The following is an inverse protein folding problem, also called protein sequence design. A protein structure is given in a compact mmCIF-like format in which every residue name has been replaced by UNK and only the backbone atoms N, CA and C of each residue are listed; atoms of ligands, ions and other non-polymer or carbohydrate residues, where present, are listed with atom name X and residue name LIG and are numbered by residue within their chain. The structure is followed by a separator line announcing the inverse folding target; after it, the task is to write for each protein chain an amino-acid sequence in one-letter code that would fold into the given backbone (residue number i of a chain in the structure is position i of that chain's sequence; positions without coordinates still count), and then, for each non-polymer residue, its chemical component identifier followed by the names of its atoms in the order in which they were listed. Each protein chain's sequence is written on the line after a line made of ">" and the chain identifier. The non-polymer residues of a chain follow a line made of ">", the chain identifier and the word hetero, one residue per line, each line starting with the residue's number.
data_IF_417890007152
#
_entry.id   IF_417890007152
#
_cell.length_a   1.000
_cell.length_b   1.000
_cell.length_c   1.000
_cell.angle_alpha   90.00
_cell.angle_beta   90.00
_cell.angle_gamma   90.00
#
_symmetry.space_group_name_H-M   'P 1'
#
loop_
_entity.id
_entity.type
_entity.pdbx_description
1 polymer ?
#
# COMPACT_ATOMS: atom_id res chain seq x y z
N UNK A 1 43.64 -17.54 64.66
CA UNK A 1 45.27 -17.06 64.85
C UNK A 1 45.51 -16.36 63.61
N UNK A 2 45.91 -14.98 63.54
CA UNK A 2 46.85 -14.31 62.43
C UNK A 2 47.09 -15.38 60.75
N UNK A 3 46.54 -14.19 59.87
CA UNK A 3 46.51 -12.91 59.53
C UNK A 3 48.40 -12.56 59.33
N UNK A 4 47.81 -11.82 57.74
CA UNK A 4 49.23 -10.69 57.50
C UNK A 4 48.70 -10.59 56.24
N UNK A 5 48.02 -9.35 55.59
CA UNK A 5 47.90 -8.13 54.80
C UNK A 5 49.15 -8.04 54.33
N UNK A 6 49.39 -6.94 53.60
CA UNK A 6 50.30 -6.10 53.28
C UNK A 6 50.80 -6.57 51.61
N UNK A 7 51.19 -5.01 50.54
CA UNK A 7 50.57 -3.71 50.62
C UNK A 7 50.63 -3.59 48.90
N UNK A 8 49.96 -2.46 48.26
CA UNK A 8 49.26 -1.95 47.55
C UNK A 8 50.80 -0.98 47.37
N UNK A 9 51.50 -0.55 46.05
CA UNK A 9 52.00 1.02 45.47
C UNK A 9 51.90 1.46 44.12
N UNK A 10 51.13 2.54 43.97
CA UNK A 10 50.99 3.47 42.98
C UNK A 10 52.23 4.15 42.34
N UNK A 11 52.19 4.67 41.52
CA UNK A 11 53.09 5.65 40.50
C UNK A 11 52.97 5.64 39.06
N UNK A 12 52.05 6.26 37.92
CA UNK A 12 52.11 7.83 37.63
C UNK A 12 53.03 8.91 37.32
N UNK A 13 52.79 9.08 36.06
CA UNK A 13 53.61 10.22 35.38
C UNK A 13 53.37 9.21 33.93
N UNK A 14 54.39 10.12 32.60
CA UNK A 14 53.36 11.76 32.45
C UNK A 14 54.26 12.04 31.18
N UNK A 15 53.47 12.34 30.07
CA UNK A 15 53.93 13.25 29.10
C UNK A 15 55.07 12.83 27.69
N UNK A 16 54.12 13.31 26.80
CA UNK A 16 55.55 13.27 25.59
C UNK A 16 54.65 13.73 24.14
N UNK A 17 54.65 14.59 23.64
CA UNK A 17 53.49 14.97 22.06
C UNK A 17 55.08 14.63 20.97
N UNK A 18 54.84 15.40 19.70
CA UNK A 18 55.43 15.23 18.41
C UNK A 18 55.37 14.29 17.60
N UNK A 19 54.50 14.46 16.56
CA UNK A 19 54.78 14.60 15.06
C UNK A 19 56.20 14.56 14.72
N UNK A 20 55.49 13.80 13.06
CA UNK A 20 56.77 14.35 11.99
C UNK A 20 55.53 14.11 10.97
N UNK A 21 55.21 14.66 10.44
CA UNK A 21 54.72 14.73 8.68
C UNK A 21 56.36 14.64 7.69
N UNK A 22 55.98 14.14 6.64
CA UNK A 22 56.83 14.44 4.99
C UNK A 22 56.33 13.57 4.11
N UNK A 23 55.66 13.57 2.71
CA UNK A 23 55.45 14.74 1.79
C UNK A 23 56.02 14.30 0.17
N UNK A 24 55.07 14.75 -0.20
CA UNK A 24 55.63 14.55 -1.93
C UNK A 24 56.04 14.10 -2.80
N UNK A 25 55.72 13.88 -4.06
CA UNK A 25 54.86 14.55 -4.85
C UNK A 25 54.77 13.95 -6.30
N UNK A 26 54.24 14.86 -7.16
CA UNK A 26 54.26 14.82 -8.73
C UNK A 26 53.39 13.70 -9.21
N UNK A 27 52.27 14.05 -10.35
CA UNK A 27 52.42 14.96 -11.58
C UNK A 27 52.15 14.37 -12.66
N UNK A 28 52.23 14.21 -14.22
CA UNK A 28 51.38 14.89 -14.54
C UNK A 28 51.05 14.06 -16.26
N UNK A 29 49.99 14.70 -16.85
CA UNK A 29 49.71 14.21 -18.80
C UNK A 29 48.74 13.21 -18.85
N UNK A 30 47.61 13.73 -19.34
CA UNK A 30 47.40 14.74 -20.55
C UNK A 30 47.35 13.61 -21.83
N UNK A 31 46.47 13.37 -22.57
CA UNK A 31 45.79 13.33 -24.01
C UNK A 31 44.75 12.23 -24.34
N UNK A 32 43.51 13.07 -24.85
CA UNK A 32 43.60 14.32 -26.21
C UNK A 32 43.00 13.25 -26.91
N UNK A 33 41.50 13.23 -27.61
CA UNK A 33 41.30 12.69 -29.12
C UNK A 33 39.49 13.38 -28.76
N UNK A 34 40.11 14.92 -29.96
CA UNK A 34 38.70 15.54 -30.61
C UNK A 34 38.68 14.37 -31.86
N UNK A 35 37.48 14.28 -32.59
CA UNK A 35 37.11 14.37 -33.76
C UNK A 35 35.95 15.11 -34.17
N UNK A 36 35.68 16.75 -34.55
CA UNK A 36 34.73 17.35 -35.12
C UNK A 36 34.03 17.07 -36.57
N UNK A 37 33.44 17.11 -37.58
CA UNK A 37 32.22 18.07 -37.60
C UNK A 37 31.56 17.83 -38.97
N UNK A 38 30.56 18.19 -39.11
CA UNK A 38 30.10 18.57 -40.29
C UNK A 38 29.54 17.24 -41.35
N UNK A 39 28.54 17.36 -41.88
CA UNK A 39 27.50 18.36 -42.24
C UNK A 39 26.05 17.74 -43.37
N UNK A 40 25.18 18.33 -43.53
CA UNK A 40 24.07 18.11 -44.63
C UNK A 40 22.78 17.63 -43.98
N UNK A 41 21.85 18.58 -43.40
CA UNK A 41 20.86 19.74 -44.55
C UNK A 41 20.49 18.77 -45.91
N UNK A 42 19.57 17.73 -46.15
CA UNK A 42 18.21 18.28 -47.15
C UNK A 42 17.28 18.27 -47.15
N UNK A 43 16.53 19.01 -46.80
CA UNK A 43 15.16 19.86 -47.50
C UNK A 43 14.06 19.00 -48.17
N UNK A 44 13.16 19.30 -48.11
CA UNK A 44 11.94 19.73 -48.93
C UNK A 44 11.26 18.78 -49.83
N UNK A 45 10.08 18.56 -50.31
CA UNK A 45 8.89 19.39 -50.43
C UNK A 45 7.68 18.69 -50.38
N UNK A 46 6.44 18.44 -49.78
CA UNK A 46 5.21 19.29 -50.84
C UNK A 46 5.22 18.23 -51.77
N UNK A 47 3.99 17.85 -52.54
CA UNK A 47 2.81 18.55 -52.12
C UNK A 47 1.46 17.24 -52.50
N UNK A 48 0.29 17.52 -51.84
CA UNK A 48 -0.83 18.13 -52.22
C UNK A 48 -1.55 17.98 -53.04
N UNK A 49 -3.01 17.70 -53.10
CA UNK A 49 -4.38 17.75 -53.46
C UNK A 49 -4.38 17.28 -54.73
N UNK A 50 -5.53 16.85 -54.85
CA UNK A 50 -7.14 17.29 -54.74
C UNK A 50 -8.42 16.61 -55.46
N UNK A 51 -9.24 16.89 -55.39
CA UNK A 51 -10.74 16.80 -56.19
C UNK A 51 -11.15 15.57 -55.61
N UNK A 52 -12.43 15.42 -55.28
CA UNK A 52 -13.88 15.97 -55.85
C UNK A 52 -14.66 15.15 -56.39
N UNK A 53 -15.48 14.76 -56.59
CA UNK A 53 -16.36 14.56 -57.35
C UNK A 53 -18.15 13.94 -56.68
N UNK A 54 -19.27 14.51 -56.67
CA UNK A 54 -20.74 14.45 -56.45
C UNK A 54 -21.08 13.56 -56.91
N UNK A 55 -22.63 12.80 -56.40
CA UNK A 55 -23.27 12.37 -57.49
C UNK A 55 -24.16 11.14 -56.68
N UNK A 56 -25.26 11.83 -55.97
CA UNK A 56 -26.61 11.12 -56.20
C UNK A 56 -27.44 10.03 -54.91
N UNK A 57 -28.66 10.55 -55.03
CA UNK A 57 -29.56 9.19 -54.35
C UNK A 57 -30.34 8.97 -54.89
N UNK A 58 -31.04 7.40 -54.72
CA UNK A 58 -32.37 7.54 -54.65
C UNK A 58 -33.21 6.71 -53.56
N UNK A 59 -34.38 7.29 -53.16
CA UNK A 59 -35.57 6.80 -51.88
C UNK A 59 -35.93 5.50 -51.81
N UNK A 60 -36.63 5.34 -50.76
CA UNK A 60 -38.19 4.21 -50.73
C UNK A 60 -37.68 3.02 -50.27
N UNK A 61 -38.33 2.15 -49.71
CA UNK A 61 -39.39 1.98 -48.45
C UNK A 61 -39.19 1.29 -47.69
N UNK A 62 -39.29 1.75 -46.11
CA UNK A 62 -40.94 1.17 -45.34
C UNK A 62 -41.36 0.10 -45.29
N UNK A 63 -41.20 -0.69 -44.31
CA UNK A 63 -42.35 -0.91 -43.38
C UNK A 63 -41.70 -1.72 -41.81
N UNK A 64 -42.49 -1.78 -40.92
CA UNK A 64 -43.56 -1.33 -39.68
C UNK A 64 -43.61 -1.50 -38.62
N UNK A 65 -44.28 -0.93 -38.29
CA UNK A 65 -44.95 -0.60 -36.36
C UNK A 65 -45.43 -1.61 -36.07
N UNK A 66 -45.33 -2.51 -34.95
CA UNK A 66 -46.36 -3.12 -34.52
C UNK A 66 -46.24 -2.95 -32.51
N UNK A 67 -46.94 -2.17 -32.49
CA UNK A 67 -47.74 -1.64 -30.87
C UNK A 67 -47.71 -3.11 -30.18
N UNK A 68 -46.97 -3.09 -29.02
CA UNK A 68 -48.15 -3.76 -28.05
C UNK A 68 -47.54 -2.48 -26.74
N UNK A 69 -48.82 -2.94 -25.82
CA UNK A 69 -49.51 -1.80 -24.52
C UNK A 69 -48.90 -2.41 -23.33
N UNK A 70 -49.09 -1.65 -22.70
CA UNK A 70 -48.26 -1.68 -20.85
C UNK A 70 -48.54 -2.97 -19.95
N UNK A 71 -47.75 -3.56 -19.16
CA UNK A 71 -48.53 -4.08 -17.98
C UNK A 71 -47.29 -3.73 -17.02
N UNK A 72 -47.45 -3.64 -15.69
CA UNK A 72 -46.86 -4.11 -14.65
C UNK A 72 -45.30 -4.95 -14.49
N UNK A 73 -44.64 -4.12 -12.99
CA UNK A 73 -43.08 -5.09 -13.29
C UNK A 73 -42.98 -5.99 -12.21
N UNK A 74 -41.79 -6.62 -11.33
CA UNK A 74 -41.17 -5.88 -10.84
C UNK A 74 -39.89 -6.11 -11.12
N UNK A 75 -38.75 -5.52 -11.15
CA UNK A 75 -37.15 -5.11 -10.32
C UNK A 75 -36.67 -6.57 -10.40
N UNK A 76 -35.43 -6.69 -11.29
CA UNK A 76 -34.79 -7.80 -10.86
C UNK A 76 -32.73 -7.57 -10.78
N UNK A 77 -32.82 -6.76 -9.41
CA UNK A 77 -31.38 -6.23 -9.28
C UNK A 77 -30.51 -7.67 -8.68
N UNK A 78 -29.91 -8.23 -9.65
CA UNK A 78 -29.38 -8.92 -9.04
C UNK A 78 -27.94 -8.63 -8.00
N UNK A 79 -28.34 -9.32 -6.72
CA UNK A 79 -27.45 -9.00 -5.90
C UNK A 79 -26.54 -10.15 -5.37
N UNK A 80 -25.13 -9.39 -5.19
CA UNK A 80 -23.76 -9.94 -5.18
C UNK A 80 -23.90 -10.33 -3.56
N UNK A 81 -23.55 -11.43 -3.50
CA UNK A 81 -23.13 -11.69 -2.24
C UNK A 81 -22.18 -11.69 -1.18
N UNK A 82 -22.40 -10.81 -0.25
CA UNK A 82 -21.18 -10.00 0.71
C UNK A 82 -20.38 -11.27 1.06
N UNK A 83 -18.76 -10.24 2.38
CA UNK A 83 -17.63 -10.84 2.64
C UNK A 83 -17.25 -11.69 3.37
N UNK A 84 -18.69 -13.21 2.99
CA UNK A 84 -18.59 -14.17 4.22
C UNK A 84 -18.01 -15.33 2.70
N UNK A 85 -18.14 -15.05 1.86
CA UNK A 85 -17.28 -16.63 1.36
C UNK A 85 -15.95 -15.45 0.42
N UNK A 86 -14.88 -16.73 0.32
CA UNK A 86 -13.61 -16.18 -0.05
C UNK A 86 -13.49 -16.12 -2.13
N UNK A 87 -12.81 -14.89 -2.19
CA UNK A 87 -12.56 -14.58 -3.30
C UNK A 87 -12.14 -15.64 -3.99
N UNK A 88 -13.53 -16.42 -4.77
CA UNK A 88 -13.11 -17.74 -5.46
C UNK A 88 -12.78 -17.66 -7.22
N UNK A 89 -11.46 -17.53 -7.90
CA UNK A 89 -11.49 -17.92 -9.70
C UNK A 89 -12.26 -19.12 -9.65
N UNK A 90 -13.09 -19.27 -10.80
CA UNK A 90 -13.64 -20.33 -11.24
C UNK A 90 -12.65 -21.49 -11.48
N UNK A 91 -11.71 -21.40 -11.75
CA UNK A 91 -10.51 -22.49 -11.73
C UNK A 91 -10.18 -23.05 -10.23
N UNK A 92 -10.49 -22.43 -9.44
CA UNK A 92 -10.00 -22.95 -7.91
C UNK A 92 -10.81 -23.60 -7.43
N UNK A 93 -12.01 -24.14 -8.46
CA UNK A 93 -13.36 -24.95 -7.70
C UNK A 93 -13.68 -26.18 -7.92
N UNK A 94 -13.25 -27.56 -7.06
CA UNK A 94 -14.18 -28.47 -7.61
C UNK A 94 -15.37 -28.75 -7.33
N UNK A 95 -16.17 -29.82 -7.72
CA UNK A 95 -17.74 -29.63 -7.78
C UNK A 95 -18.92 -29.12 -6.89
N UNK A 96 -19.54 -28.86 -7.06
CA UNK A 96 -20.91 -27.65 -6.03
C UNK A 96 -21.93 -28.53 -5.67
N UNK A 97 -22.01 -28.50 -4.14
CA UNK A 97 -23.12 -29.39 -3.66
C UNK A 97 -24.16 -27.85 -2.92
N UNK A 98 -25.06 -28.30 -3.39
CA UNK A 98 -26.27 -27.33 -3.01
C UNK A 98 -26.69 -27.61 -1.88
N UNK A 99 -26.87 -26.09 -0.52
CA UNK A 99 -28.10 -26.21 0.29
C UNK A 99 -28.43 -25.19 0.53
N UNK A 100 -29.93 -25.70 0.93
CA UNK A 100 -31.47 -25.11 1.20
C UNK A 100 -30.97 -23.50 2.83
N UNK A 101 -32.59 -23.26 2.65
CA UNK A 101 -32.25 -21.82 3.36
C UNK A 101 -33.45 -21.91 4.48
N UNK A 102 -33.18 -21.82 5.67
CA UNK A 102 -34.41 -21.25 6.71
C UNK A 102 -34.50 -20.09 6.76
N UNK A 103 -36.46 -19.70 7.16
CA UNK A 103 -36.69 -18.56 7.33
C UNK A 103 -36.18 -17.26 7.84
N UNK A 104 -37.16 -16.52 7.87
CA UNK A 104 -36.71 -15.08 8.34
C UNK A 104 -36.80 -14.69 9.88
N UNK A 105 -36.26 -13.90 10.23
CA UNK A 105 -36.43 -12.88 11.14
C UNK A 105 -36.25 -11.13 10.99
N UNK A 106 -36.62 -10.62 11.51
CA UNK A 106 -37.63 -9.39 11.35
C UNK A 106 -36.42 -8.14 11.71
N UNK A 107 -36.89 -6.85 10.97
CA UNK A 107 -36.43 -5.82 10.33
C UNK A 107 -35.64 -4.76 11.58
N UNK A 108 -34.34 -4.44 11.54
CA UNK A 108 -34.14 -3.56 12.49
C UNK A 108 -32.99 -2.63 12.40
N UNK A 109 -33.59 -1.55 11.75
CA UNK A 109 -32.82 -0.06 11.46
C UNK A 109 -31.27 0.27 11.60
N UNK A 110 -30.41 -0.62 11.26
CA UNK A 110 -28.88 -0.03 12.28
C UNK A 110 -28.25 0.62 10.99
N UNK A 111 -28.26 2.04 11.12
CA UNK A 111 -27.84 3.00 10.24
C UNK A 111 -26.20 2.88 11.06
N UNK A 112 -25.00 2.24 11.00
CA UNK A 112 -24.22 1.68 12.27
C UNK A 112 -23.49 2.92 11.65
N UNK A 113 -23.34 3.75 12.70
CA UNK A 113 -22.39 4.60 12.74
C UNK A 113 -20.64 4.06 13.20
N UNK A 114 -19.67 4.47 12.17
CA UNK A 114 -18.69 3.17 12.56
C UNK A 114 -17.94 3.30 14.27
N UNK A 115 -17.28 2.09 14.57
CA UNK A 115 -16.29 2.25 15.67
C UNK A 115 -15.12 2.92 15.11
N UNK A 116 -14.62 3.82 16.47
CA UNK A 116 -12.88 4.49 15.67
C UNK A 116 -12.13 3.89 15.20
N UNK A 117 -11.55 4.33 13.95
CA UNK A 117 -10.34 3.84 13.28
C UNK A 117 -9.07 3.23 14.44
N UNK A 118 -8.39 4.25 15.40
CA UNK A 118 -7.94 4.47 16.57
C UNK A 118 -8.52 4.04 17.99
N UNK A 119 -8.55 2.44 18.43
CA UNK A 119 -9.26 1.99 19.48
C UNK A 119 -8.64 2.94 20.53
N UNK A 120 -8.81 2.82 21.65
CA UNK A 120 -8.59 3.75 23.08
C UNK A 120 -7.58 3.35 23.87
N UNK A 121 -6.71 1.81 23.16
CA UNK A 121 -5.35 1.84 23.62
C UNK A 121 -4.44 2.51 22.37
N UNK A 122 -4.70 2.73 21.46
CA UNK A 122 -3.95 3.75 19.94
C UNK A 122 -4.01 2.26 18.98
N UNK A 123 -4.11 0.86 19.01
CA UNK A 123 -4.14 -0.02 18.48
C UNK A 123 -4.89 0.44 16.90
N UNK A 124 -5.04 0.42 15.80
CA UNK A 124 -5.65 0.88 14.90
C UNK A 124 -6.74 -0.50 14.06
N UNK A 125 -7.70 -1.22 15.08
CA UNK A 125 -8.16 -2.71 14.63
C UNK A 125 -7.25 -3.39 14.29
N UNK A 126 -6.76 -3.90 15.60
CA UNK A 126 -5.67 -4.77 15.48
C UNK A 126 -6.39 -6.28 14.94
N UNK A 127 -5.72 -7.30 14.75
CA UNK A 127 -6.24 -8.77 14.48
C UNK A 127 -6.41 -9.45 16.23
N UNK A 128 -7.13 -10.44 16.12
CA UNK A 128 -7.54 -10.77 16.86
C UNK A 128 -6.47 -11.26 18.37
N UNK A 129 -5.28 -11.91 17.81
CA UNK A 129 -4.45 -12.09 18.38
C UNK A 129 -3.07 -11.54 18.32
N UNK A 130 -3.52 -9.62 18.25
CA UNK A 130 -2.13 -8.88 18.56
C UNK A 130 -2.00 -8.05 19.42
N UNK A 131 -3.20 -8.24 20.63
CA UNK A 131 -2.73 -8.16 21.89
C UNK A 131 -1.96 -9.29 22.94
N UNK A 132 -1.87 -10.29 22.42
CA UNK A 132 -1.59 -11.25 23.00
C UNK A 132 -0.15 -10.85 22.29
N UNK A 133 0.37 -11.32 21.47
CA UNK A 133 1.21 -10.85 20.79
C UNK A 133 2.12 -9.49 21.60
N UNK A 134 1.61 -8.67 21.75
CA UNK A 134 2.36 -7.26 22.30
C UNK A 134 2.63 -8.00 23.72
N UNK A 135 2.13 -8.92 24.29
CA UNK A 135 2.59 -9.12 25.45
C UNK A 135 3.11 -10.63 25.60
N UNK A 136 3.78 -11.09 24.41
CA UNK A 136 4.36 -12.26 24.44
C UNK A 136 6.23 -11.78 24.87
N UNK A 137 6.04 -12.82 25.94
CA UNK A 137 7.62 -13.24 26.24
C UNK A 137 8.79 -13.39 25.29
N UNK A 138 10.04 -12.78 25.32
CA UNK A 138 11.07 -13.87 24.00
C UNK A 138 10.74 -15.29 23.99
N UNK A 139 10.62 -16.09 25.01
CA UNK A 139 10.41 -17.57 24.98
C UNK A 139 9.11 -18.06 24.01
N UNK A 140 8.06 -17.01 24.23
CA UNK A 140 6.54 -16.85 23.33
C UNK A 140 7.02 -16.64 21.91
N UNK A 141 7.84 -16.05 21.26
CA UNK A 141 8.02 -15.12 20.22
C UNK A 141 8.98 -16.38 19.38
N UNK A 142 10.29 -17.02 20.11
CA UNK A 142 10.53 -17.91 19.24
C UNK A 142 10.00 -19.37 19.47
N UNK A 143 8.67 -19.67 20.17
CA UNK A 143 8.21 -20.83 20.11
C UNK A 143 7.21 -20.74 18.57
N UNK A 144 6.50 -18.96 18.75
CA UNK A 144 5.50 -18.63 17.68
C UNK A 144 6.44 -18.68 16.34
N UNK A 145 7.95 -18.55 16.33
CA UNK A 145 8.81 -18.73 15.06
C UNK A 145 9.33 -20.11 14.70
N UNK A 146 9.38 -20.85 15.58
CA UNK A 146 9.62 -22.36 14.95
C UNK A 146 8.11 -22.65 14.85
N UNK A 147 6.85 -22.85 14.94
CA UNK A 147 5.83 -23.35 14.38
C UNK A 147 5.61 -22.74 12.95
N UNK A 148 6.05 -21.37 13.00
CA UNK A 148 6.12 -20.50 11.50
C UNK A 148 6.97 -21.41 10.41
N UNK A 149 8.25 -22.08 10.99
CA UNK A 149 9.43 -22.62 10.57
C UNK A 149 9.22 -24.25 10.27
N UNK A 150 7.83 -24.55 11.39
CA UNK A 150 7.44 -25.68 10.74
C UNK A 150 6.20 -25.94 8.86
N UNK A 151 5.60 -24.90 9.53
CA UNK A 151 4.54 -24.51 8.43
C UNK A 151 5.48 -24.83 6.90
N UNK A 152 6.00 -23.14 7.28
CA UNK A 152 6.78 -23.34 5.57
C UNK A 152 7.54 -24.58 5.16
N UNK A 153 7.92 -25.45 6.41
CA UNK A 153 8.53 -26.73 5.75
C UNK A 153 7.64 -27.52 5.11
N UNK A 154 7.20 -27.95 5.85
CA UNK A 154 5.40 -28.57 5.29
C UNK A 154 5.06 -27.57 3.90
N UNK A 155 5.16 -26.55 3.56
CA UNK A 155 4.72 -26.16 2.93
C UNK A 155 5.53 -26.55 1.41
N UNK A 156 6.90 -26.59 1.53
CA UNK A 156 7.92 -26.93 0.85
C UNK A 156 7.92 -28.57 0.66
N UNK A 157 7.42 -29.66 1.33
CA UNK A 157 8.05 -30.59 1.22
C UNK A 157 6.12 -30.82 0.07
N UNK A 158 5.29 -30.04 0.57
CA UNK A 158 3.92 -30.15 -0.11
C UNK A 158 4.08 -30.31 -1.92
N UNK A 159 4.84 -28.77 -1.95
CA UNK A 159 5.02 -28.85 -3.16
C UNK A 159 6.30 -29.52 -4.00
N UNK A 160 6.44 -30.53 -3.28
CA UNK A 160 7.93 -31.34 -4.07
C UNK A 160 8.74 -31.33 -4.46
N UNK A 161 9.27 -30.10 -3.23
CA UNK A 161 11.45 -29.73 -2.78
C UNK A 161 11.31 -30.59 -1.70
N UNK A 162 13.11 -30.40 -1.87
CA UNK A 162 13.56 -31.20 -1.04
C UNK A 162 13.96 -29.82 -0.15
N UNK A 163 13.87 -29.86 1.25
CA UNK A 163 13.89 -28.79 2.14
C UNK A 163 15.34 -28.86 2.85
N UNK A 164 15.76 -29.97 2.70
CA UNK A 164 17.41 -30.22 3.34
C UNK A 164 18.48 -29.59 1.97
N UNK A 165 17.90 -29.47 1.14
CA UNK A 165 19.10 -28.74 0.20
C UNK A 165 19.47 -27.77 0.38
N UNK A 166 20.90 -27.15 -0.21
CA UNK A 166 21.69 -26.12 0.56
C UNK A 166 20.85 -25.02 0.14
N UNK A 167 20.39 -24.51 -0.74
CA UNK A 167 19.79 -23.35 -1.40
C UNK A 167 18.87 -22.65 -0.60
N UNK A 168 18.08 -23.89 0.38
CA UNK A 168 16.65 -23.72 0.93
C UNK A 168 16.55 -23.80 2.31
N UNK A 169 17.53 -24.83 3.20
CA UNK A 169 17.88 -25.22 3.73
C UNK A 169 17.07 -24.28 5.61
N UNK A 170 17.51 -23.02 4.55
CA UNK A 170 17.34 -22.07 5.84
C UNK A 170 16.28 -21.27 5.33
N UNK A 171 15.69 -21.50 4.22
CA UNK A 171 14.34 -20.64 3.38
C UNK A 171 13.37 -20.91 4.64
N UNK A 172 12.95 -21.72 5.73
CA UNK A 172 11.46 -21.85 6.29
C UNK A 172 12.05 -20.78 7.51
N UNK A 173 13.18 -20.24 7.86
CA UNK A 173 13.57 -19.41 8.89
C UNK A 173 13.31 -17.71 8.00
N UNK A 174 13.90 -17.65 6.89
CA UNK A 174 14.04 -16.75 6.19
C UNK A 174 11.99 -16.19 6.01
N UNK A 175 11.57 -16.98 5.69
CA UNK A 175 9.96 -16.71 5.32
C UNK A 175 9.36 -16.36 6.65
N UNK A 176 9.75 -17.03 7.84
CA UNK A 176 8.77 -17.16 8.31
C UNK A 176 9.18 -15.47 9.09
N UNK A 177 10.61 -15.23 9.49
CA UNK A 177 11.07 -13.40 9.68
C UNK A 177 9.71 -12.40 8.79
N UNK A 178 10.40 -13.36 7.32
CA UNK A 178 10.19 -12.01 6.39
C UNK A 178 8.25 -11.68 6.74
N UNK A 179 7.55 -13.05 6.76
CA UNK A 179 6.48 -12.61 7.14
C UNK A 179 5.83 -11.96 8.43
N UNK A 180 6.75 -12.00 9.09
CA UNK A 180 6.39 -11.21 10.29
C UNK A 180 6.65 -9.86 10.41
N UNK A 181 7.73 -9.18 9.45
CA UNK A 181 8.36 -8.43 8.61
C UNK A 181 6.83 -7.44 7.83
N UNK A 182 6.35 -8.36 7.28
CA UNK A 182 4.92 -7.71 6.35
C UNK A 182 3.93 -7.38 6.96
N UNK A 183 4.04 -8.07 8.26
CA UNK A 183 2.68 -8.22 9.34
C UNK A 183 2.93 -7.24 10.31
N UNK A 184 3.78 -6.33 10.54
CA UNK A 184 4.35 -5.54 11.76
C UNK A 184 3.46 -4.38 11.91
N UNK A 185 2.30 -3.86 11.29
CA UNK A 185 1.72 -3.49 11.32
C UNK A 185 0.44 -3.56 12.36
N UNK A 186 0.04 -4.28 12.53
CA UNK A 186 -0.88 -4.88 13.17
C UNK A 186 -0.06 -4.73 15.14
N UNK A 187 1.39 -4.19 15.18
CA UNK A 187 1.58 -4.09 16.23
C UNK A 187 2.08 -2.68 17.16
N UNK A 188 1.40 -2.10 15.70
CA UNK A 188 2.37 -0.81 15.91
C UNK A 188 0.86 0.54 15.84
N UNK A 189 0.88 1.41 16.79
CA UNK A 189 -0.08 2.54 17.69
C UNK A 189 0.52 3.65 16.81
N UNK A 190 -1.23 4.45 16.23
CA UNK A 190 -0.87 5.19 15.62
C UNK A 190 -0.12 6.55 15.85
N UNK A 191 -0.50 6.65 17.45
CA UNK A 191 -0.33 7.85 18.61
C UNK A 191 1.31 7.71 18.48
N UNK A 192 1.88 6.81 18.90
CA UNK A 192 3.27 6.90 18.70
C UNK A 192 3.69 7.13 17.62
N UNK A 193 3.40 6.67 16.46
CA UNK A 193 3.82 7.03 15.26
C UNK A 193 3.74 8.44 14.73
N UNK A 194 2.46 9.17 15.47
CA UNK A 194 2.51 10.62 15.26
C UNK A 194 3.59 11.15 16.18
N UNK A 195 3.69 10.76 17.55
CA UNK A 195 4.86 11.22 18.59
C UNK A 195 4.82 12.18 18.73
N UNK A 196 3.29 12.75 18.95
CA UNK A 196 3.58 14.43 19.36
C UNK A 196 4.13 15.73 18.11
N UNK A 197 3.88 15.45 16.84
CA UNK A 197 4.95 16.18 15.64
C UNK A 197 3.36 16.38 14.89
N UNK A 198 2.29 16.95 16.15
CA UNK A 198 1.11 18.35 15.37
C UNK A 198 2.02 19.71 16.06
N UNK A 199 2.04 20.60 14.88
CA UNK A 199 2.72 22.06 15.09
C UNK A 199 1.31 23.06 14.81
N UNK A 200 1.50 24.50 15.18
CA UNK A 200 0.30 24.93 15.08
C UNK A 200 0.84 26.50 14.17
N UNK A 201 0.73 26.13 13.23
CA UNK A 201 1.58 26.85 12.01
C UNK A 201 0.44 27.88 11.35
N UNK A 202 -0.69 28.26 11.64
CA UNK A 202 -1.87 28.96 10.93
C UNK A 202 -2.19 28.44 9.82
N UNK A 203 -1.76 27.71 9.00
CA UNK A 203 -1.64 27.17 7.54
C UNK A 203 -2.95 26.66 7.32
N UNK A 204 -3.69 26.95 6.48
CA UNK A 204 -5.16 26.40 6.06
C UNK A 204 -5.39 25.92 5.00
N UNK A 205 -4.34 26.13 3.88
CA UNK A 205 -3.93 25.47 2.42
C UNK A 205 -3.80 23.81 2.64
N UNK A 206 -4.06 23.46 1.04
CA UNK A 206 -3.89 22.38 0.85
C UNK A 206 -2.22 21.70 1.17
N UNK A 207 -1.89 20.79 1.80
CA UNK A 207 -0.94 19.90 2.19
C UNK A 207 -1.09 18.28 1.61
N UNK A 208 -0.02 18.22 0.86
CA UNK A 208 -0.12 17.03 -0.27
C UNK A 208 1.47 16.66 0.11
N UNK A 209 1.25 14.97 0.30
CA UNK A 209 2.56 14.06 0.04
C UNK A 209 2.20 13.02 -0.65
N UNK A 210 2.53 13.63 -2.20
CA UNK A 210 2.39 12.34 -2.96
C UNK A 210 3.71 11.31 -3.19
N UNK A 211 3.47 10.44 -3.73
CA UNK A 211 3.97 9.43 -4.52
C UNK A 211 4.94 8.75 -3.38
N UNK A 212 3.87 8.24 -2.18
CA UNK A 212 4.39 7.08 -1.10
C UNK A 212 4.47 6.01 -1.85
N UNK A 213 5.60 4.69 -2.03
CA UNK A 213 5.66 3.44 -2.28
C UNK A 213 5.22 2.80 -1.00
N UNK A 214 4.20 2.00 -1.36
CA UNK A 214 3.50 1.28 -0.60
C UNK A 214 3.51 -0.43 -1.24
N UNK A 215 3.96 -1.26 0.05
CA UNK A 215 4.30 -2.48 0.14
C UNK A 215 3.24 -3.37 0.96
N UNK A 216 2.40 -4.22 0.47
CA UNK A 216 1.08 -5.02 1.46
C UNK A 216 0.83 -6.41 1.08
N UNK A 217 -0.02 -7.02 1.83
CA UNK A 217 0.46 -8.16 1.33
C UNK A 217 -1.68 -8.41 1.39
N UNK A 218 -1.77 -8.99 0.02
CA UNK A 218 -3.74 -9.66 -0.32
C UNK A 218 -4.29 -10.61 0.40
N UNK A 219 -4.57 -10.30 1.29
CA UNK A 219 -5.46 -11.09 2.24
C UNK A 219 -6.05 -12.10 1.86
N UNK A 220 -6.39 -12.24 0.21
CA UNK A 220 -6.62 -13.88 -0.39
C UNK A 220 -6.15 -14.25 -0.53
N UNK A 221 -4.58 -13.95 -0.73
CA UNK A 221 -3.54 -15.13 -1.70
C UNK A 221 -2.53 -15.13 -0.69
N UNK A 222 -2.41 -14.36 -0.09
CA UNK A 222 -1.09 -14.06 0.72
C UNK A 222 0.11 -13.18 -0.18
N UNK A 223 -0.32 -12.75 -1.17
CA UNK A 223 0.84 -12.43 -2.36
C UNK A 223 1.13 -11.05 -2.39
N UNK A 224 1.76 -10.41 -2.68
CA UNK A 224 2.56 -9.07 -2.49
C UNK A 224 1.00 -7.76 -3.70
N UNK A 225 1.03 -7.12 -3.23
CA UNK A 225 0.32 -5.77 -4.15
C UNK A 225 1.29 -4.34 -4.03
N UNK A 226 1.98 -4.07 -4.83
CA UNK A 226 2.48 -2.82 -4.71
C UNK A 226 2.37 -1.72 -5.87
N UNK A 227 3.12 -0.19 -4.77
CA UNK A 227 2.02 0.97 -6.15
C UNK A 227 2.44 2.06 -5.05
N UNK A 228 2.21 2.90 -5.33
CA UNK A 228 1.74 4.58 -5.16
C UNK A 228 0.66 4.87 -4.40
N UNK A 229 1.07 5.43 -2.62
CA UNK A 229 -0.39 6.23 -2.42
C UNK A 229 -0.07 7.86 -2.07
N UNK A 230 -1.30 8.53 -2.59
CA UNK A 230 -0.71 10.22 -2.73
C UNK A 230 -2.04 10.62 -1.17
N UNK A 231 -1.31 11.08 -0.29
CA UNK A 231 -2.27 12.27 0.72
C UNK A 231 -2.35 12.90 0.79
N UNK A 232 -3.64 13.56 0.80
CA UNK A 232 -3.69 15.23 1.07
C UNK A 232 -4.63 15.48 2.23
N UNK A 233 -4.36 16.68 2.83
CA UNK A 233 -5.21 17.32 3.98
C UNK A 233 -5.42 18.75 3.77
N UNK A 234 -6.84 19.25 4.35
CA UNK A 234 -6.38 20.77 4.29
C UNK A 234 -6.84 20.64 6.20
N UNK A 235 -5.90 21.31 6.40
CA UNK A 235 -5.39 21.64 8.06
C UNK A 235 -6.85 22.27 8.61
N UNK A 236 -6.74 22.55 10.00
CA UNK A 236 -7.69 23.56 11.02
C UNK A 236 -6.46 24.51 12.25
N UNK A 237 -5.74 24.73 11.17
CA UNK A 237 -4.40 24.97 12.12
C UNK A 237 -3.40 24.49 12.34
N UNK A 238 -3.78 23.35 12.88
CA UNK A 238 -2.85 21.64 12.88
C UNK A 238 -2.27 21.24 11.76
N UNK A 239 -0.70 20.87 11.68
CA UNK A 239 -0.18 20.46 10.55
C UNK A 239 0.57 19.42 11.48
N UNK A 240 0.62 18.23 10.66
CA UNK A 240 1.15 16.97 10.88
C UNK A 240 2.56 17.26 9.86
N UNK A 241 4.02 16.20 10.54
CA UNK A 241 5.44 16.32 10.50
C UNK A 241 4.87 15.38 9.55
N UNK A 242 5.82 15.95 8.06
CA UNK A 242 5.54 15.46 6.49
C UNK A 242 5.58 14.03 6.57
N UNK A 243 6.80 13.92 7.40
CA UNK A 243 7.40 12.17 7.72
C UNK A 243 6.38 11.36 8.39
N UNK A 244 5.04 11.26 9.00
CA UNK A 244 4.46 10.68 10.06
C UNK A 244 2.94 10.17 8.48
N UNK A 245 2.55 10.87 7.79
CA UNK A 245 1.78 10.37 6.38
C UNK A 245 2.08 9.33 6.04
N UNK A 246 3.26 9.05 5.38
CA UNK A 246 4.39 7.70 4.92
C UNK A 246 4.01 6.57 5.78
N UNK A 247 4.78 7.20 7.63
CA UNK A 247 4.51 6.28 8.21
C UNK A 247 3.09 5.56 8.67
N UNK A 248 2.06 6.41 8.91
CA UNK A 248 0.58 6.07 9.20
C UNK A 248 0.17 4.87 7.91
N UNK A 249 0.52 5.03 6.78
CA UNK A 249 0.69 4.41 5.65
C UNK A 249 1.16 3.12 5.13
N UNK A 250 2.91 3.08 5.72
CA UNK A 250 2.90 1.79 5.92
C UNK A 250 2.31 1.03 7.40
N UNK A 251 2.55 1.76 8.04
CA UNK A 251 1.61 1.01 9.40
C UNK A 251 0.02 0.38 8.75
N UNK A 252 -0.24 0.48 8.18
CA UNK A 252 -1.90 0.09 7.55
C UNK A 252 -1.58 -0.98 6.54
N UNK A 253 -0.31 -0.65 5.72
CA UNK A 253 0.24 -1.65 4.79
C UNK A 253 0.95 -3.02 4.83
N UNK A 254 1.44 -2.52 6.13
CA UNK A 254 2.29 -4.22 6.78
C UNK A 254 1.26 -4.80 7.52
N UNK A 255 0.47 -5.10 7.10
CA UNK A 255 -1.04 -6.00 7.05
C UNK A 255 -1.27 -7.03 6.39
N UNK A 256 -2.11 -8.58 6.71
CA UNK A 256 -3.43 -8.47 5.53
C UNK A 256 -4.00 -7.93 4.66
N UNK A 257 -4.21 -7.11 3.75
CA UNK A 257 -4.97 -6.65 3.19
C UNK A 257 -6.25 -6.78 2.10
N UNK A 258 -7.27 -5.89 2.02
CA UNK A 258 -7.85 -5.28 0.71
C UNK A 258 -7.29 -3.80 0.11
N UNK A 259 -6.96 -3.31 -0.87
CA UNK A 259 -6.69 -2.25 -1.23
C UNK A 259 -7.74 -1.41 -1.17
N UNK A 260 -9.01 -0.85 -1.21
CA UNK A 260 -9.83 -0.55 -0.58
C UNK A 260 -10.24 -0.35 0.60
N UNK A 261 -9.90 -1.49 1.97
CA UNK A 261 -9.62 -0.86 2.68
C UNK A 261 -8.90 -0.56 3.69
N UNK A 262 -7.27 -0.62 2.75
CA UNK A 262 -6.37 0.05 3.34
C UNK A 262 -6.11 1.68 2.91
N UNK A 263 -6.44 2.30 1.87
CA UNK A 263 -7.24 3.58 1.44
C UNK A 263 -7.75 3.83 2.36
N UNK A 264 -9.09 3.41 2.50
CA UNK A 264 -10.16 4.30 3.86
C UNK A 264 -9.42 4.29 4.91
N UNK A 265 -8.48 2.83 5.66
CA UNK A 265 -8.44 2.96 7.14
C UNK A 265 -6.97 3.89 7.33
N UNK A 266 -6.44 4.43 6.36
CA UNK A 266 -5.29 5.42 6.35
C UNK A 266 -6.13 7.00 6.05
N UNK A 267 -6.80 6.98 4.98
CA UNK A 267 -7.75 8.31 5.30
C UNK A 267 -8.45 8.61 6.89
N UNK A 268 -9.40 7.65 7.01
CA UNK A 268 -10.02 7.57 8.68
C UNK A 268 -9.15 7.82 9.45
N UNK A 269 -7.46 7.24 9.81
CA UNK A 269 -6.63 7.20 11.03
C UNK A 269 -6.18 9.10 10.91
N UNK A 270 -5.87 9.17 9.77
CA UNK A 270 -5.68 10.87 9.03
C UNK A 270 -6.93 12.04 10.34
N UNK A 271 -7.61 11.69 9.59
CA UNK A 271 -9.01 12.72 10.38
C UNK A 271 -9.27 12.37 11.63
N UNK A 272 -9.28 11.45 11.84
CA UNK A 272 -8.98 10.74 13.48
C UNK A 272 -7.80 11.63 14.45
N UNK A 273 -6.48 11.76 13.83
CA UNK A 273 -5.62 12.23 14.54
C UNK A 273 -5.70 13.52 14.74
N UNK A 274 -5.60 14.04 13.22
CA UNK A 274 -5.41 15.55 13.15
C UNK A 274 -6.81 16.55 12.68
N UNK A 275 -7.73 15.69 12.79
CA UNK A 275 -9.22 16.24 13.03
C UNK A 275 -9.24 17.47 11.90
N UNK A 276 -8.98 17.38 10.54
CA UNK A 276 -8.51 18.32 9.78
C UNK A 276 -10.07 18.66 9.09
N UNK A 277 -9.96 19.65 8.16
CA UNK A 277 -11.00 20.18 7.48
C UNK A 277 -11.52 18.99 6.43
N UNK A 278 -10.42 18.19 6.06
CA UNK A 278 -10.87 16.97 5.34
C UNK A 278 -9.61 16.32 4.97
N UNK A 279 -9.73 14.83 4.16
CA UNK A 279 -8.14 14.32 4.17
C UNK A 279 -9.13 13.33 2.57
N UNK A 280 -8.22 13.76 1.86
CA UNK A 280 -7.99 12.36 0.88
C UNK A 280 -7.13 11.60 0.46
N UNK A 281 -7.34 10.62 0.35
CA UNK A 281 -6.49 9.21 -0.15
C UNK A 281 -6.62 9.13 -1.65
N UNK A 282 -5.61 8.74 -2.31
CA UNK A 282 -5.67 7.47 -3.72
C UNK A 282 -4.66 7.08 -3.94
N UNK A 283 -4.95 5.51 -4.22
CA UNK A 283 -4.08 4.61 -4.15
C UNK A 283 -4.05 3.86 -5.76
N UNK A 284 -2.96 3.83 -6.12
CA UNK A 284 -2.92 2.90 -6.97
C UNK A 284 -1.72 1.85 -7.10
N UNK A 285 -2.02 0.72 -7.72
CA UNK A 285 -1.14 -0.47 -7.40
C UNK A 285 -1.79 -1.75 -8.45
N UNK A 286 -0.45 -2.56 -8.68
CA UNK A 286 -0.45 -3.72 -9.45
C UNK A 286 -0.44 -4.88 -7.84
N UNK A 287 -1.15 -6.14 -8.77
CA UNK A 287 -1.47 -7.22 -7.29
C UNK A 287 -0.76 -8.02 -8.20
N UNK A 288 0.06 -9.15 -7.49
CA UNK A 288 0.59 -9.82 -7.95
C UNK A 288 -0.41 -10.91 -8.03
N UNK A 289 -1.03 -11.32 -7.23
CA UNK A 289 -2.06 -12.36 -7.99
C UNK A 289 -2.81 -12.12 -9.19
N UNK A 290 -2.65 -11.05 -9.56
CA UNK A 290 -3.39 -10.87 -11.21
C UNK A 290 -2.59 -10.62 -12.31
N UNK A 291 -0.97 -10.72 -11.68
CA UNK A 291 -0.16 -10.30 -12.75
C UNK A 291 0.79 -11.85 -12.91
N UNK A 292 1.07 -12.58 -11.86
CA UNK A 292 1.83 -13.86 -12.17
C UNK A 292 0.93 -15.42 -11.50
N UNK A 293 -0.13 -15.04 -11.76
CA UNK A 293 -1.17 -15.89 -11.67
C UNK A 293 -2.71 -15.53 -12.14
N UNK A 294 -3.49 -16.76 -11.95
CA UNK A 294 -4.62 -16.10 -12.35
C UNK A 294 -4.93 -15.62 -13.74
N UNK A 295 -5.65 -14.46 -13.72
CA UNK A 295 -5.58 -13.98 -14.89
C UNK A 295 -4.74 -13.60 -16.02
N UNK A 296 -3.61 -12.97 -14.87
CA UNK A 296 -2.13 -12.75 -15.74
C UNK A 296 -1.77 -11.65 -17.24
N UNK A 297 -2.84 -10.37 -16.00
CA UNK A 297 -2.28 -9.10 -16.82
C UNK A 297 -1.27 -7.97 -15.78
N UNK A 298 -0.33 -7.93 -16.94
CA UNK A 298 1.14 -7.33 -16.38
C UNK A 298 0.71 -5.70 -16.35
N UNK A 299 -0.38 -5.44 -16.96
CA UNK A 299 -0.31 -4.39 -16.95
C UNK A 299 -1.71 -3.13 -16.43
N UNK A 300 -2.02 -4.52 -16.02
CA UNK A 300 -3.13 -3.22 -15.18
C UNK A 300 -2.60 -2.65 -13.71
N UNK A 301 -3.41 -1.78 -13.59
CA UNK A 301 -3.04 -0.84 -12.44
C UNK A 301 -4.60 -0.82 -11.66
N UNK A 302 -5.08 -0.69 -10.32
CA UNK A 302 -6.22 -0.67 -9.68
C UNK A 302 -6.05 0.75 -8.92
N UNK A 303 -6.98 1.67 -9.10
CA UNK A 303 -7.10 2.74 -8.59
C UNK A 303 -8.20 2.71 -7.24
N UNK A 304 -7.74 2.97 -6.34
CA UNK A 304 -8.82 3.15 -5.71
C UNK A 304 -9.08 4.40 -4.29
N UNK A 305 -9.80 5.53 -4.10
CA UNK A 305 -9.63 6.61 -3.47
C UNK A 305 -10.66 6.60 -2.13
N UNK A 306 -10.37 7.30 -1.21
CA UNK A 306 -11.07 7.64 0.06
C UNK A 306 -11.15 9.55 0.34
N UNK A 307 -12.18 9.63 0.24
CA UNK A 307 -12.73 11.51 0.54
C UNK A 307 -13.22 11.55 1.56
N UNK A 308 -12.62 12.59 2.77
CA UNK A 308 -13.30 13.01 3.80
C UNK A 308 -13.37 14.41 4.14
N UNK A 309 -14.70 14.61 4.67
CA UNK A 309 -14.66 15.91 5.31
C UNK A 309 -14.63 17.05 3.88
N UNK A 310 -14.07 18.52 3.70
CA UNK A 310 -14.14 19.28 2.65
C UNK A 310 -14.13 18.58 1.25
N UNK A 311 -13.09 17.74 1.27
CA UNK A 311 -12.75 16.69 -0.16
C UNK A 311 -14.22 16.06 -0.93
N UNK A 312 -14.99 15.77 0.13
CA UNK A 312 -16.19 14.79 0.03
C UNK A 312 -17.20 16.33 -0.51
N UNK A 313 -17.38 16.94 0.30
CA UNK A 313 -18.42 18.36 0.30
C UNK A 313 -18.34 18.98 -0.66
N UNK A 314 -16.62 19.63 -1.40
CA UNK A 314 -16.52 20.45 -2.24
C UNK A 314 -15.77 19.58 -3.70
N UNK A 315 -16.64 19.77 -4.76
CA UNK A 315 -15.59 19.17 -5.87
C UNK A 315 -14.51 20.00 -6.00
N UNK A 316 -14.82 21.42 -6.33
CA UNK A 316 -13.90 22.03 -6.48
C UNK A 316 -12.47 21.40 -6.06
N UNK A 317 -11.92 21.24 -4.81
CA UNK A 317 -11.09 21.14 -3.87
C UNK A 317 -10.88 19.18 -4.42
N UNK A 318 -11.96 18.68 -4.33
CA UNK A 318 -11.86 17.21 -4.71
C UNK A 318 -10.63 17.29 -6.30
N UNK A 319 -11.15 17.90 -7.30
CA UNK A 319 -10.75 17.99 -8.56
C UNK A 319 -9.32 18.49 -8.39
N UNK A 320 -9.17 19.54 -7.41
CA UNK A 320 -7.87 20.48 -7.38
C UNK A 320 -6.42 19.19 -6.85
N UNK A 321 -6.88 18.65 -5.71
CA UNK A 321 -6.04 17.41 -5.49
C UNK A 321 -5.43 16.41 -6.44
N UNK A 322 -6.94 15.64 -7.31
CA UNK A 322 -6.84 14.57 -8.55
C UNK A 322 -5.84 15.78 -9.43
N UNK A 323 -6.17 16.28 -9.69
CA UNK A 323 -5.15 17.27 -11.01
C UNK A 323 -3.92 17.58 -10.33
N UNK A 324 -3.36 17.49 -9.25
CA UNK A 324 -2.40 17.82 -8.48
C UNK A 324 -1.44 16.43 -8.30
N UNK A 325 -1.77 15.48 -8.30
CA UNK A 325 -1.54 14.03 -8.25
C UNK A 325 -1.53 13.54 -9.22
N UNK A 326 -2.07 13.96 -10.60
CA UNK A 326 -2.01 13.60 -11.78
C UNK A 326 -3.19 12.65 -12.25
N UNK A 327 -4.11 12.32 -11.85
CA UNK A 327 -5.19 12.14 -11.83
C UNK A 327 -6.59 13.48 -12.94
N UNK A 328 -6.54 13.32 -13.98
CA UNK A 328 -7.20 13.79 -14.78
C UNK A 328 -8.66 13.29 -14.70
N UNK A 329 -9.48 13.85 -13.53
CA UNK A 329 -11.33 13.48 -13.49
C UNK A 329 -11.80 14.04 -15.33
#
# INVERSE_FOLDING_TARGET
>A
MAGSEVTERKKRGGSGAQETAIGSDAESASQGSRRSSKDKKRSRREEAASEDEEGDVPELKKISKKKRKHSTGPNGSGRRPSLSLPARDPRDSGAVVKVTKPAAVTDGKETRSPSPMVDFDGLSRPSKGTRERLEETPEQAEKRLEKLKGAVRTILECVGEDPDRSGILDTPKRYAKAMLFFTKGYQQNVRDIVGGAIFHEGHNEMVIVKSIDIFSLCEHHLVPFTGKMHIAYIPRNQVIGISKLPRIAEMFARRLQIQERLTKEVANAIMEVLKPRGVAVVMESSHLCMVMRGVEKTSTSTITSCVLGCFERQSKTRNEFFSLVGYKG
#
